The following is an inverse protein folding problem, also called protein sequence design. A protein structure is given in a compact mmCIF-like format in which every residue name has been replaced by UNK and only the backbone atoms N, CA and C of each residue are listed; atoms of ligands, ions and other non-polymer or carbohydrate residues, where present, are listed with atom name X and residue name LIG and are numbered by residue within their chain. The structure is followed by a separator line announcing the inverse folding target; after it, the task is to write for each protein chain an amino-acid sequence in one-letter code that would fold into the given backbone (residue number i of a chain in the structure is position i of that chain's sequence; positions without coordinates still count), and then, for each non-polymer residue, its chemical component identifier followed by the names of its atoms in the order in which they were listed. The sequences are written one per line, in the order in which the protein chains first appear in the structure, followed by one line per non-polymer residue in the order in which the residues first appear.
data_IF_794668764141
#
_entry.id   IF_794668764141
#
_cell.length_a   1.000
_cell.length_b   1.000
_cell.length_c   1.000
_cell.angle_alpha   90.00
_cell.angle_beta   90.00
_cell.angle_gamma   90.00
#
_symmetry.space_group_name_H-M   'P 1'
#
loop_
_entity.id
_entity.type
_entity.pdbx_description
1 polymer ?
#
# COMPACT_ATOMS: atom_id res chain seq x y z
N UNK A 1 3.78 27.96 6.73
CA UNK A 1 4.48 26.36 6.83
C UNK A 1 4.70 25.70 8.24
N UNK A 2 5.79 26.57 8.27
CA UNK A 2 6.67 26.00 10.23
C UNK A 2 4.97 25.29 11.00
N UNK A 3 3.65 25.84 11.20
CA UNK A 3 2.24 26.01 11.91
C UNK A 3 1.73 24.63 11.23
N UNK A 4 1.43 24.56 10.09
CA UNK A 4 1.28 23.73 9.32
C UNK A 4 1.88 21.93 9.47
N UNK A 5 2.82 21.86 9.40
CA UNK A 5 3.67 20.78 9.80
C UNK A 5 4.19 20.55 10.92
N UNK A 6 4.10 21.22 12.21
CA UNK A 6 4.07 20.92 13.31
C UNK A 6 2.67 20.27 13.74
N UNK A 7 1.68 21.02 13.29
CA UNK A 7 -0.10 20.18 13.39
C UNK A 7 -0.24 18.49 12.95
N UNK A 8 0.54 18.71 11.59
CA UNK A 8 0.55 17.58 11.13
C UNK A 8 1.61 16.33 11.84
N UNK A 9 2.52 16.57 12.68
CA UNK A 9 3.69 16.22 13.29
C UNK A 9 2.58 15.41 14.81
N UNK A 10 2.23 16.69 15.27
CA UNK A 10 1.24 16.40 16.77
C UNK A 10 0.13 15.62 16.24
N UNK A 11 -1.13 15.42 15.25
CA UNK A 11 -2.12 14.51 15.04
C UNK A 11 -1.15 12.95 14.77
N UNK A 12 -0.02 12.66 13.76
CA UNK A 12 0.63 11.98 13.77
C UNK A 12 0.52 11.40 14.91
N UNK A 13 1.34 11.88 15.58
CA UNK A 13 1.84 11.14 17.22
C UNK A 13 0.54 11.02 18.38
N UNK A 14 -0.57 11.80 17.97
CA UNK A 14 -1.61 11.57 18.56
C UNK A 14 -2.72 10.27 18.34
N UNK A 15 -2.36 10.22 16.65
CA UNK A 15 -3.29 8.90 16.25
C UNK A 15 -1.71 7.62 16.80
N UNK A 16 -0.64 7.50 16.85
CA UNK A 16 -0.35 6.75 17.11
C UNK A 16 -0.28 6.39 18.79
N UNK A 17 -0.32 6.87 18.95
CA UNK A 17 -0.39 7.18 20.80
C UNK A 17 -1.67 6.71 21.32
N UNK A 18 -3.07 6.79 20.25
CA UNK A 18 -4.28 6.37 20.62
C UNK A 18 -3.71 4.52 19.63
N UNK A 19 -3.43 4.94 19.09
CA UNK A 19 -3.49 3.18 18.26
C UNK A 19 -2.82 2.42 19.33
N UNK A 20 -1.51 2.58 20.33
CA UNK A 20 -0.68 1.86 20.87
C UNK A 20 -1.53 1.21 22.36
N UNK A 21 -2.45 2.88 22.54
CA UNK A 21 -3.25 2.79 24.07
C UNK A 21 -4.63 1.90 24.02
N UNK A 22 -4.94 1.66 22.59
CA UNK A 22 -6.16 0.99 22.34
C UNK A 22 -5.83 -0.51 21.75
N UNK A 23 -4.99 -0.73 21.70
CA UNK A 23 -4.53 -2.74 21.41
C UNK A 23 -5.07 -2.97 22.50
N UNK A 24 -4.80 -2.90 24.11
CA UNK A 24 -5.06 -3.74 24.94
C UNK A 24 -6.59 -3.93 25.11
N UNK A 25 -7.29 -2.60 24.33
CA UNK A 25 -8.99 -2.52 24.77
C UNK A 25 -9.74 -3.48 23.67
N UNK A 26 -10.92 -3.89 24.63
CA UNK A 26 -12.17 -4.91 23.90
C UNK A 26 -12.23 -3.42 22.50
N UNK A 27 -12.16 -4.37 21.31
CA UNK A 27 -12.63 -3.96 20.13
C UNK A 27 -13.61 -2.77 19.97
N UNK A 28 -14.49 -3.28 20.49
CA UNK A 28 -15.61 -1.96 20.33
C UNK A 28 -15.66 -0.61 21.39
N UNK A 29 -15.18 -0.76 21.92
CA UNK A 29 -14.40 0.28 22.99
C UNK A 29 -13.72 0.92 22.18
N UNK A 30 -12.54 0.66 21.63
CA UNK A 30 -11.27 1.08 21.10
C UNK A 30 -11.85 1.76 19.79
N UNK A 31 -12.96 1.08 19.10
CA UNK A 31 -13.71 1.58 17.95
C UNK A 31 -14.47 3.25 18.19
N UNK A 32 -15.24 2.80 19.26
CA UNK A 32 -16.10 4.18 19.75
C UNK A 32 -15.32 5.04 20.24
N UNK A 33 -14.11 4.87 20.49
CA UNK A 33 -13.34 6.14 21.42
C UNK A 33 -12.29 6.26 20.03
N UNK A 34 -12.29 5.97 18.93
CA UNK A 34 -11.42 6.43 17.88
C UNK A 34 -12.43 6.73 17.46
N UNK A 35 -13.98 6.92 16.93
CA UNK A 35 -14.94 7.48 15.92
C UNK A 35 -15.16 8.71 16.57
N UNK A 36 -14.79 8.99 18.08
CA UNK A 36 -14.89 10.31 18.31
C UNK A 36 -14.10 11.15 19.16
N UNK A 37 -12.72 10.88 18.40
CA UNK A 37 -11.42 11.72 18.28
C UNK A 37 -11.19 12.59 17.28
N UNK A 38 -11.66 13.59 16.98
CA UNK A 38 -11.60 15.06 15.97
C UNK A 38 -10.26 14.84 16.02
N UNK A 39 -8.93 14.51 16.78
CA UNK A 39 -7.51 14.49 16.31
C UNK A 39 -7.03 14.12 15.08
N UNK A 40 -7.62 12.44 14.55
CA UNK A 40 -7.50 11.51 13.89
C UNK A 40 -8.31 12.25 12.20
N UNK A 41 -8.75 13.67 12.15
CA UNK A 41 -9.08 13.92 10.53
C UNK A 41 -7.47 14.24 10.36
N UNK A 42 -7.20 13.98 9.73
CA UNK A 42 -5.88 14.21 8.59
C UNK A 42 -5.62 13.71 7.72
N UNK A 43 -4.47 13.91 6.69
CA UNK A 43 -4.30 12.92 5.52
C UNK A 43 -3.83 11.66 5.44
N UNK A 44 -4.17 11.15 6.87
CA UNK A 44 -3.89 9.76 6.99
C UNK A 44 -5.49 9.27 6.92
N UNK A 45 -6.74 10.02 6.70
CA UNK A 45 -7.96 9.68 6.50
C UNK A 45 -8.40 9.69 4.67
N UNK A 46 -6.89 10.47 4.14
CA UNK A 46 -7.24 10.34 2.40
C UNK A 46 -6.26 9.14 2.00
N UNK A 47 -6.64 8.71 0.61
CA UNK A 47 -5.95 7.76 0.15
C UNK A 47 -4.94 7.82 0.13
N UNK A 48 -3.22 7.20 0.47
CA UNK A 48 -2.16 6.84 -0.07
C UNK A 48 -1.40 8.56 0.58
N UNK A 49 -1.79 8.91 2.03
CA UNK A 49 -1.85 10.14 2.63
C UNK A 49 -2.01 11.38 1.89
N UNK A 50 -3.04 11.71 1.23
CA UNK A 50 -3.45 12.87 0.58
C UNK A 50 -2.09 12.84 -0.87
N UNK A 51 -1.83 12.30 -1.52
CA UNK A 51 -1.35 11.98 -2.54
C UNK A 51 -1.67 11.98 -3.68
N UNK A 52 -2.19 13.45 -4.26
CA UNK A 52 -3.20 13.28 -5.54
C UNK A 52 -2.21 12.57 -6.79
N UNK A 53 -1.29 12.73 -6.75
CA UNK A 53 -0.40 12.47 -8.07
C UNK A 53 -0.63 10.41 -8.42
N UNK A 54 -0.43 9.96 -6.75
CA UNK A 54 -0.43 8.35 -6.74
C UNK A 54 -1.37 8.16 -6.86
N UNK A 55 -3.17 8.95 -6.54
CA UNK A 55 -4.51 8.86 -6.74
C UNK A 55 -4.55 8.87 -8.21
N UNK A 56 -3.89 9.50 -8.97
CA UNK A 56 -3.77 9.43 -10.65
C UNK A 56 -3.33 8.51 -11.31
N UNK A 57 -1.99 7.88 -10.43
CA UNK A 57 -1.08 6.87 -10.55
C UNK A 57 -1.89 5.55 -11.22
N UNK A 58 -2.97 5.33 -9.82
CA UNK A 58 -3.04 4.45 -9.42
C UNK A 58 -4.67 3.98 -10.17
N UNK A 59 -5.04 5.40 -10.57
CA UNK A 59 -6.20 5.49 -11.75
C UNK A 59 -6.39 4.83 -13.22
N UNK A 60 -4.44 5.37 -13.24
CA UNK A 60 -3.84 4.56 -14.49
C UNK A 60 -3.26 3.61 -14.71
N UNK A 61 -3.13 2.88 -13.61
CA UNK A 61 -2.85 1.40 -13.34
C UNK A 61 -4.21 0.25 -13.61
N UNK A 62 -5.30 0.82 -12.82
CA UNK A 62 -6.15 -0.06 -13.07
C UNK A 62 -6.72 0.00 -14.36
N UNK A 63 -6.71 1.20 -15.01
CA UNK A 63 -7.19 1.19 -16.53
C UNK A 63 -5.98 0.70 -17.48
N UNK A 64 -5.01 0.64 -17.42
CA UNK A 64 -4.11 -0.25 -18.36
C UNK A 64 -4.02 -1.84 -18.11
N UNK A 65 -3.82 -2.27 -16.52
CA UNK A 65 -3.87 -3.86 -15.91
C UNK A 65 -5.13 -4.20 -16.24
N UNK A 66 -6.46 -3.68 -15.88
CA UNK A 66 -7.70 -3.80 -15.47
C UNK A 66 -7.64 -5.33 -14.86
N UNK A 67 -7.26 -5.21 -13.62
CA UNK A 67 -7.12 -6.41 -12.66
C UNK A 67 -8.84 -6.78 -12.41
N UNK A 68 -8.97 -8.35 -12.11
CA UNK A 68 -9.63 -8.89 -11.99
C UNK A 68 -9.87 -8.83 -10.48
N UNK A 69 -8.77 -8.40 -9.48
CA UNK A 69 -8.87 -8.63 -8.23
C UNK A 69 -7.77 -7.67 -7.34
N UNK A 70 -8.02 -6.83 -6.28
CA UNK A 70 -6.73 -6.04 -5.68
C UNK A 70 -6.50 -6.57 -4.42
N UNK A 71 -5.32 -6.58 -4.43
CA UNK A 71 -4.57 -6.65 -2.63
C UNK A 71 -3.92 -5.68 -2.17
N UNK A 72 -4.60 -5.38 -0.75
CA UNK A 72 -3.65 -4.09 0.11
C UNK A 72 -3.64 -5.13 1.14
N UNK A 73 -2.11 -4.73 1.82
CA UNK A 73 -1.56 -5.10 3.23
C UNK A 73 -1.60 -3.88 4.43
N UNK A 74 -2.21 -3.70 4.90
CA UNK A 74 -2.10 -2.57 5.87
C UNK A 74 -3.21 -1.65 6.04
N UNK A 75 -4.71 -2.43 5.68
CA UNK A 75 -5.92 -1.28 5.61
C UNK A 75 -5.78 -0.69 6.60
N UNK A 76 -5.56 -0.26 7.67
CA UNK A 76 -5.56 1.22 9.26
C UNK A 76 -7.26 1.34 9.44
N UNK A 77 -7.66 2.46 8.55
CA UNK A 77 -8.79 3.49 8.20
C UNK A 77 -9.74 2.87 7.15
N UNK A 78 -9.15 1.98 6.36
CA UNK A 78 -9.81 1.67 5.08
C UNK A 78 -9.90 2.84 4.11
N UNK A 79 -9.13 4.03 4.19
CA UNK A 79 -9.30 4.92 3.02
C UNK A 79 -8.59 4.67 1.87
N UNK A 80 -7.81 4.06 1.67
CA UNK A 80 -7.03 3.51 0.61
C UNK A 80 -8.00 2.10 0.02
N UNK A 81 -8.08 1.43 1.03
CA UNK A 81 -9.15 0.70 0.00
C UNK A 81 -10.47 0.78 -0.11
N UNK A 82 -11.21 1.70 0.52
CA UNK A 82 -12.51 2.46 -0.82
C UNK A 82 -11.51 2.93 -1.82
N UNK A 83 -10.74 3.98 -1.80
CA UNK A 83 -10.13 4.19 -3.23
C UNK A 83 -9.90 3.07 -4.64
N UNK A 84 -9.14 1.96 -3.66
CA UNK A 84 -9.01 1.16 -4.29
C UNK A 84 -10.20 0.47 -4.72
N UNK A 85 -11.10 -0.15 -4.39
CA UNK A 85 -12.85 -0.35 -4.81
C UNK A 85 -13.51 0.64 -5.67
N UNK A 86 -13.54 1.53 -4.95
CA UNK A 86 -13.93 2.92 -6.19
C UNK A 86 -13.51 2.79 -7.60
N UNK A 87 -12.17 2.91 -7.76
CA UNK A 87 -11.60 3.23 -9.08
C UNK A 87 -11.79 2.24 -9.49
N UNK A 88 -12.01 0.64 -9.19
CA UNK A 88 -11.32 -0.64 -9.94
C UNK A 88 -12.90 -1.30 -10.35
N UNK A 89 -13.84 -1.19 -9.60
CA UNK A 89 -14.99 -1.71 -9.60
C UNK A 89 -15.15 -2.82 -9.21
N UNK A 90 -13.77 -3.77 -8.37
CA UNK A 90 -13.54 -5.01 -8.60
C UNK A 90 -13.49 -5.89 -6.88
N UNK A 91 -13.22 -6.92 -6.95
CA UNK A 91 -12.99 -7.36 -5.60
C UNK A 91 -11.78 -6.90 -5.18
N UNK A 92 -11.97 -6.35 -3.78
CA UNK A 92 -10.11 -6.24 -3.44
C UNK A 92 -10.56 -6.45 -1.92
N UNK A 93 -9.47 -7.21 -1.73
CA UNK A 93 -9.23 -7.97 -0.37
C UNK A 93 -7.95 -6.96 0.25
N UNK A 94 -8.52 -7.02 1.91
CA UNK A 94 -7.30 -6.30 2.54
C UNK A 94 -7.21 -7.20 3.93
N UNK A 95 -5.87 -6.76 3.80
CA UNK A 95 -5.08 -7.74 5.31
C UNK A 95 -5.41 -6.41 5.95
N UNK A 96 -5.35 -6.85 7.30
CA UNK A 96 -5.08 -5.67 8.38
C UNK A 96 -4.69 -6.71 9.80
N UNK A 97 -3.30 -6.85 10.30
CA UNK A 97 -2.90 -7.19 11.12
C UNK A 97 -3.54 -6.79 12.73
N UNK A 98 -3.89 -5.81 12.86
CA UNK A 98 -4.30 -5.10 14.38
C UNK A 98 -6.62 -5.47 13.97
N UNK A 99 -6.83 -6.14 15.52
CA UNK A 99 -8.01 -6.94 15.45
C UNK A 99 -9.17 -5.48 15.47
N UNK A 100 -8.61 -4.48 16.08
CA UNK A 100 -9.17 -3.12 16.13
C UNK A 100 -9.43 -2.33 15.05
N UNK A 101 -8.44 -2.20 14.09
CA UNK A 101 -8.67 -1.55 12.48
C UNK A 101 -9.36 -2.91 11.74
N UNK A 102 -8.98 -3.97 11.96
CA UNK A 102 -9.42 -4.85 11.10
C UNK A 102 -11.24 -5.13 11.09
N UNK A 103 -11.54 -4.78 12.30
CA UNK A 103 -13.17 -4.99 12.98
C UNK A 103 -13.79 -3.41 12.37
N UNK A 104 -12.61 -2.34 12.23
CA UNK A 104 -13.36 -1.03 12.59
C UNK A 104 -13.37 -1.19 10.22
N UNK A 105 -12.82 -1.74 9.43
CA UNK A 105 -12.97 -1.78 8.45
C UNK A 105 -13.86 -2.56 7.70
N UNK A 106 -13.69 -3.83 8.23
CA UNK A 106 -15.00 -4.88 8.02
C UNK A 106 -16.62 -3.89 8.19
N UNK A 107 -16.50 -3.45 9.72
CA UNK A 107 -18.00 -2.76 9.29
C UNK A 107 -18.16 -1.96 8.43
N UNK A 108 -17.25 -0.60 8.28
CA UNK A 108 -17.30 0.16 7.17
C UNK A 108 -17.57 -0.05 5.98
N UNK A 109 -17.33 -1.30 5.70
CA UNK A 109 -17.11 -1.91 4.38
C UNK A 109 -18.47 -3.25 4.77
N UNK A 110 -19.18 -3.16 5.26
CA UNK A 110 -20.48 -4.56 5.55
C UNK A 110 -21.63 -4.52 4.83
N UNK A 111 -21.68 -3.44 3.69
CA UNK A 111 -23.02 -3.40 2.96
C UNK A 111 -21.77 -3.52 1.69
N UNK A 112 -20.83 -3.57 1.05
CA UNK A 112 -19.93 -3.51 -0.19
C UNK A 112 -19.71 -5.41 0.46
N UNK A 113 -19.85 -6.19 -0.65
CA UNK A 113 -19.41 -7.42 -0.69
C UNK A 113 -18.12 -7.78 -1.70
N UNK A 114 -18.05 -6.81 -2.44
CA UNK A 114 -16.30 -6.77 -2.97
C UNK A 114 -15.49 -6.63 -2.09
N UNK A 115 -15.93 -5.89 -0.84
CA UNK A 115 -14.75 -5.94 -0.05
C UNK A 115 -14.45 -6.54 1.09
N UNK A 116 -13.43 -7.50 1.28
CA UNK A 116 -13.06 -8.48 2.17
C UNK A 116 -12.09 -8.27 3.03
N UNK A 117 -12.34 -8.19 4.03
CA UNK A 117 -11.32 -8.17 5.32
C UNK A 117 -10.73 -9.17 6.25
N UNK A 118 -9.73 -9.47 5.83
CA UNK A 118 -8.46 -10.65 6.65
C UNK A 118 -7.92 -10.11 7.96
N UNK A 119 -8.56 -10.32 9.05
CA UNK A 119 -7.92 -10.09 10.01
C UNK A 119 -6.91 -11.22 10.62
N UNK A 120 -5.53 -10.75 9.51
CA UNK A 120 -4.51 -11.80 9.57
C UNK A 120 -2.93 -10.94 9.28
N UNK A 121 -1.46 -11.83 9.62
CA UNK A 121 -0.35 -11.13 8.87
C UNK A 121 -0.31 -11.11 7.40
N UNK A 122 -0.45 -10.27 6.53
CA UNK A 122 -0.57 -9.98 5.21
C UNK A 122 0.28 -11.40 3.98
N UNK A 123 1.13 -11.69 4.91
CA UNK A 123 1.73 -13.01 4.48
C UNK A 123 0.74 -14.11 4.48
N UNK A 124 -0.18 -14.66 5.56
CA UNK A 124 -0.84 -15.25 5.57
C UNK A 124 -2.36 -15.02 5.15
N UNK A 125 -2.45 -13.98 4.65
CA UNK A 125 -3.38 -13.60 4.00
C UNK A 125 -3.56 -14.09 2.78
N UNK A 126 -2.21 -13.31 2.19
CA UNK A 126 -1.91 -13.98 0.78
C UNK A 126 -2.16 -15.56 0.89
N UNK A 127 -1.14 -15.93 1.57
CA UNK A 127 -1.56 -18.02 1.21
C UNK A 127 -2.69 -18.26 1.70
N UNK A 128 -3.46 -17.63 2.34
CA UNK A 128 -5.39 -17.82 2.39
C UNK A 128 -5.98 -17.54 1.77
N UNK A 129 -5.55 -16.46 0.60
CA UNK A 129 -6.35 -16.05 -0.66
C UNK A 129 -5.75 -16.92 -2.09
N UNK A 130 -4.19 -17.66 -1.75
CA UNK A 130 -3.50 -18.53 -2.44
C UNK A 130 -4.51 -20.02 -2.80
N UNK A 131 -4.30 -20.22 -1.57
CA UNK A 131 -4.57 -22.11 -1.39
C UNK A 131 -6.29 -21.90 -1.77
N UNK A 132 -6.86 -21.28 -0.98
CA UNK A 132 -8.94 -21.14 -1.20
C UNK A 132 -8.82 -20.81 -2.38
N UNK A 133 -7.74 -20.60 -3.50
CA UNK A 133 -8.35 -20.14 -5.19
C UNK A 133 -8.66 -18.94 -5.28
N UNK A 134 -8.91 -17.89 -4.06
CA UNK A 134 -9.85 -16.31 -4.49
C UNK A 134 -9.43 -15.72 -5.31
N UNK A 135 -8.35 -16.02 -5.91
CA UNK A 135 -7.60 -14.64 -7.13
C UNK A 135 -7.32 -15.68 -7.51
N UNK A 136 -7.82 -15.82 -9.39
CA UNK A 136 -6.83 -16.49 -10.03
C UNK A 136 -5.64 -15.97 -10.68
N UNK A 137 -4.52 -16.56 -10.66
CA UNK A 137 -3.32 -16.70 -10.91
C UNK A 137 -3.39 -16.81 -12.64
N UNK A 138 -4.36 -16.96 -13.32
CA UNK A 138 -4.27 -16.49 -15.08
C UNK A 138 -5.55 -15.00 -15.15
N UNK A 139 -5.30 -14.56 -14.02
CA UNK A 139 -5.91 -13.25 -14.47
C UNK A 139 -5.04 -11.78 -14.12
N UNK A 140 -5.34 -11.04 -14.50
CA UNK A 140 -4.32 -10.03 -13.74
C UNK A 140 -4.77 -9.14 -12.66
N UNK A 141 -3.57 -9.16 -11.43
CA UNK A 141 -3.80 -8.54 -10.29
C UNK A 141 -3.13 -7.62 -9.57
N UNK A 142 -3.76 -6.75 -8.86
CA UNK A 142 -2.68 -5.17 -8.47
C UNK A 142 -2.97 -5.53 -7.01
N UNK A 143 -1.91 -5.29 -6.84
CA UNK A 143 -1.56 -5.20 -5.25
C UNK A 143 -0.93 -3.74 -4.76
N UNK A 144 -1.66 -3.15 -3.85
CA UNK A 144 -0.90 -1.88 -2.86
C UNK A 144 -0.28 -2.93 -1.26
N UNK A 145 1.17 -2.75 -1.21
CA UNK A 145 1.86 -3.07 -0.25
C UNK A 145 2.05 -1.69 0.96
N UNK A 146 1.55 -1.82 2.50
CA UNK A 146 1.87 -0.88 3.00
C UNK A 146 1.88 -1.40 4.71
N UNK A 147 2.25 -2.35 4.92
CA UNK A 147 2.36 -3.41 6.04
C UNK A 147 3.07 -3.64 6.76
N UNK A 148 4.45 -2.13 6.73
CA UNK A 148 5.76 -2.45 7.27
C UNK A 148 5.64 -1.27 8.32
N UNK A 149 5.14 -1.70 9.66
CA UNK A 149 5.17 -0.82 10.70
C UNK A 149 6.22 -1.41 11.98
N UNK A 150 6.47 -2.56 12.17
CA UNK A 150 7.09 -3.03 13.08
C UNK A 150 8.73 -3.62 12.61
N UNK A 151 9.35 -4.01 13.74
CA UNK A 151 10.60 -4.86 13.04
C UNK A 151 10.61 -6.07 12.36
N UNK A 152 9.52 -6.69 12.34
CA UNK A 152 8.64 -7.79 11.12
C UNK A 152 8.26 -6.95 10.08
N UNK A 153 9.69 -7.34 9.29
CA UNK A 153 8.76 -6.91 8.00
C UNK A 153 8.47 -7.56 6.78
N UNK A 154 7.15 -7.62 6.46
CA UNK A 154 6.49 -8.54 5.76
C UNK A 154 6.58 -8.15 4.13
N UNK A 155 7.43 -7.20 3.94
CA UNK A 155 7.28 -6.81 2.43
C UNK A 155 7.98 -7.78 1.18
N UNK A 156 9.73 -8.38 1.59
CA UNK A 156 10.08 -9.19 0.73
C UNK A 156 9.39 -10.43 0.50
N UNK A 157 8.85 -10.99 1.94
CA UNK A 157 7.88 -12.26 1.83
C UNK A 157 6.59 -12.18 0.63
N UNK A 158 6.22 -10.58 0.85
CA UNK A 158 4.73 -10.65 0.21
C UNK A 158 5.14 -10.46 -1.10
N UNK A 159 6.24 -9.40 -1.81
CA UNK A 159 6.48 -9.42 -2.97
C UNK A 159 6.96 -10.88 -3.51
N UNK A 160 7.91 -11.52 -3.03
CA UNK A 160 8.00 -12.74 -3.30
C UNK A 160 7.19 -13.55 -3.72
N UNK A 161 6.58 -13.61 -2.92
CA UNK A 161 5.23 -14.33 -2.86
C UNK A 161 3.94 -14.45 -3.72
N UNK A 162 4.14 -13.11 -4.07
CA UNK A 162 3.35 -12.60 -4.98
C UNK A 162 3.56 -12.78 -6.95
N UNK A 163 4.88 -12.37 -6.57
CA UNK A 163 5.41 -12.73 -7.92
C UNK A 163 5.29 -14.21 -8.56
N UNK A 164 5.74 -14.79 -7.55
CA UNK A 164 6.04 -16.32 -7.70
C UNK A 164 4.06 -17.04 -8.17
N UNK A 165 3.51 -17.00 -7.03
CA UNK A 165 1.68 -16.87 -7.61
C UNK A 165 1.28 -16.30 -8.07
N UNK A 166 1.02 -15.43 -8.77
CA UNK A 166 0.66 -14.62 -9.78
C UNK A 166 1.55 -13.77 -10.67
N UNK A 167 1.92 -14.53 -11.89
CA UNK A 167 2.39 -14.43 -12.69
C UNK A 167 2.04 -12.90 -13.48
N UNK A 168 0.93 -12.29 -13.38
CA UNK A 168 -0.29 -11.75 -13.89
C UNK A 168 -0.26 -10.18 -13.06
N UNK A 169 1.00 -9.89 -12.29
CA UNK A 169 1.08 -9.20 -10.91
C UNK A 169 1.36 -7.83 -11.40
N UNK A 170 0.63 -6.35 -10.63
CA UNK A 170 1.47 -5.16 -10.48
C UNK A 170 1.55 -5.15 -8.87
N UNK A 171 2.85 -4.68 -8.74
CA UNK A 171 2.86 -4.30 -6.90
C UNK A 171 3.04 -3.02 -6.55
N UNK A 172 2.48 -2.09 -6.23
CA UNK A 172 2.40 -0.69 -6.02
C UNK A 172 3.15 -0.87 -4.25
N UNK A 173 4.38 -0.70 -3.43
CA UNK A 173 4.65 -0.40 -2.88
C UNK A 173 4.74 0.55 -1.99
N UNK A 174 4.48 0.95 -0.57
CA UNK A 174 4.40 2.56 -0.34
C UNK A 174 5.92 2.60 0.46
N UNK A 175 6.07 3.84 0.93
CA UNK A 175 6.58 4.58 2.05
C UNK A 175 8.43 3.62 1.46
N UNK A 176 8.69 3.97 0.10
CA UNK A 176 9.69 3.43 -0.30
C UNK A 176 10.90 4.60 -1.36
N UNK A 177 11.88 4.24 -0.90
CA UNK A 177 12.62 5.41 -1.11
C UNK A 177 12.89 5.43 -2.60
N UNK A 178 12.71 6.71 -3.16
CA UNK A 178 12.79 6.86 -4.56
C UNK A 178 14.56 7.85 -4.91
N UNK A 179 15.23 6.82 -5.60
CA UNK A 179 16.54 6.60 -5.77
C UNK A 179 17.24 8.40 -5.92
N UNK A 180 16.59 8.79 -6.66
CA UNK A 180 16.97 10.10 -7.64
C UNK A 180 16.09 11.59 -7.23
N UNK A 181 15.05 11.02 -6.24
CA UNK A 181 14.69 12.37 -5.58
C UNK A 181 14.41 12.48 -3.93
N UNK A 182 15.13 12.85 -3.16
CA UNK A 182 15.11 13.36 -1.89
C UNK A 182 14.10 13.95 -1.50
N UNK A 183 13.28 14.50 -1.96
CA UNK A 183 12.13 15.32 -1.53
C UNK A 183 11.02 14.29 -1.12
N UNK A 184 11.01 12.68 -1.57
CA UNK A 184 10.13 12.14 -1.07
C UNK A 184 10.30 11.47 0.47
N UNK A 185 9.35 11.30 1.16
CA UNK A 185 10.02 10.08 2.74
C UNK A 185 9.60 9.06 1.97
N UNK A 186 10.36 8.10 2.95
CA UNK A 186 10.28 7.00 2.54
C UNK A 186 10.55 6.15 4.59
N UNK A 187 10.08 5.06 4.86
CA UNK A 187 10.29 4.25 6.09
C UNK A 187 11.86 3.63 6.31
N UNK A 188 12.58 3.69 7.30
CA UNK A 188 13.57 2.79 7.44
C UNK A 188 13.06 2.03 9.16
N UNK A 189 13.71 1.21 9.43
CA UNK A 189 13.40 0.32 10.65
C UNK A 189 14.87 -0.25 10.84
N UNK A 190 15.30 0.71 12.04
CA UNK A 190 17.18 0.68 11.86
C UNK A 190 17.69 1.01 11.05
N UNK A 191 18.61 0.04 10.89
CA UNK A 191 19.80 0.09 9.71
C UNK A 191 18.93 -0.27 8.28
N UNK A 192 17.58 -0.61 8.37
CA UNK A 192 17.18 -1.27 7.09
C UNK A 192 15.88 0.13 6.38
N UNK A 193 16.59 0.08 5.40
CA UNK A 193 15.71 1.47 4.58
C UNK A 193 14.72 0.48 3.51
N UNK A 194 13.75 0.87 3.15
CA UNK A 194 12.89 0.44 2.44
C UNK A 194 13.40 0.95 0.74
N UNK A 195 14.15 -0.12 0.59
CA UNK A 195 14.62 0.77 -0.95
C UNK A 195 14.49 -0.90 -1.72
N UNK A 196 15.56 -0.47 -3.07
CA UNK A 196 15.64 -1.62 -3.63
C UNK A 196 16.84 -2.41 -3.33
N UNK A 197 17.62 -2.09 -2.10
CA UNK A 197 18.81 -3.22 -1.91
C UNK A 197 17.86 -4.12 -0.97
N UNK A 198 16.98 -3.30 -0.18
CA UNK A 198 16.02 -4.26 1.04
C UNK A 198 15.26 -5.24 0.23
N UNK A 199 14.74 -5.17 -0.83
CA UNK A 199 13.76 -6.31 -1.46
C UNK A 199 14.89 -7.42 -2.09
N UNK A 200 16.23 -7.10 -2.50
CA UNK A 200 17.34 -8.19 -2.96
C UNK A 200 17.07 -8.54 -4.30
N UNK A 201 18.40 -8.87 -5.10
CA UNK A 201 18.59 -9.28 -6.78
C UNK A 201 16.97 -10.13 -6.75
N UNK A 202 16.31 -11.14 -6.69
CA UNK A 202 15.82 -12.09 -7.11
C UNK A 202 14.47 -11.49 -7.23
N UNK A 203 13.81 -11.00 -6.51
CA UNK A 203 12.42 -10.35 -6.38
C UNK A 203 12.69 -9.41 -7.39
N UNK A 204 13.76 -8.27 -8.07
CA UNK A 204 14.29 -7.30 -9.05
C UNK A 204 14.13 -8.36 -10.03
N UNK A 205 14.76 -9.33 -10.60
CA UNK A 205 14.97 -10.21 -11.47
C UNK A 205 13.68 -10.62 -12.41
N UNK A 206 12.87 -10.65 -11.68
CA UNK A 206 11.50 -11.03 -12.25
C UNK A 206 10.51 -10.17 -12.57
N UNK A 207 11.05 -8.69 -12.37
CA UNK A 207 10.07 -7.81 -12.57
C UNK A 207 10.55 -6.72 -13.32
N UNK A 208 10.03 -5.43 -13.56
CA UNK A 208 10.05 -4.02 -14.35
C UNK A 208 9.85 -3.10 -12.92
N UNK A 209 10.96 -2.68 -13.14
CA UNK A 209 10.85 -1.16 -11.88
C UNK A 209 11.04 -0.14 -12.24
N UNK A 210 9.40 0.33 -11.92
CA UNK A 210 8.82 2.25 -12.57
C UNK A 210 8.77 2.92 -10.78
N UNK A 211 9.14 4.00 -11.00
CA UNK A 211 9.12 5.53 -10.47
C UNK A 211 8.11 6.16 -10.95
N UNK A 212 7.55 7.34 -10.35
CA UNK A 212 6.62 7.84 -9.77
C UNK A 212 7.12 8.73 -10.78
N UNK A 213 6.26 9.63 -11.72
CA UNK A 213 7.11 10.59 -12.81
C UNK A 213 7.08 12.03 -12.05
N UNK A 214 6.01 12.17 -11.15
CA UNK A 214 5.60 13.02 -10.42
C UNK A 214 6.85 13.64 -9.50
N UNK A 215 7.50 15.05 -9.13
CA UNK A 215 8.64 15.25 -8.35
C UNK A 215 7.87 15.11 -7.22
N UNK A 216 8.67 15.33 -6.13
CA UNK A 216 8.27 15.27 -4.73
C UNK A 216 7.96 16.50 -4.10
N UNK A 217 8.44 17.77 -5.05
CA UNK A 217 7.83 18.73 -4.72
C UNK A 217 6.30 19.38 -5.27
N UNK A 218 6.02 18.61 -6.18
CA UNK A 218 4.63 19.07 -7.19
C UNK A 218 3.70 17.63 -6.78
N UNK A 219 4.00 17.06 -5.27
CA UNK A 219 3.13 15.89 -4.66
C UNK A 219 2.58 16.58 -3.85
N UNK A 220 1.48 16.16 -3.40
CA UNK A 220 0.67 16.79 -2.38
C UNK A 220 0.40 15.66 -0.85
N UNK A 221 0.04 16.12 -0.22
CA UNK A 221 -0.11 15.42 1.00
C UNK A 221 1.18 14.66 1.37
N UNK A 222 1.58 13.82 2.01
CA UNK A 222 2.68 13.64 3.32
C UNK A 222 3.99 13.12 2.22
N UNK A 223 3.91 13.51 0.59
CA UNK A 223 5.08 13.26 0.00
C UNK A 223 5.76 12.00 0.31
N UNK A 224 4.96 10.62 0.20
CA UNK A 224 5.94 9.42 0.69
C UNK A 224 6.16 8.93 -0.84
N UNK A 225 7.06 8.26 -0.68
CA UNK A 225 7.58 7.66 -1.73
C UNK A 225 7.24 6.34 -2.25
N UNK A 226 6.99 5.56 -3.21
CA UNK A 226 6.63 4.52 -3.67
C UNK A 226 7.47 3.70 -5.36
N UNK A 227 7.06 2.73 -5.06
CA UNK A 227 7.76 1.88 -6.41
C UNK A 227 6.59 0.87 -6.84
N UNK A 228 6.77 0.67 -7.90
CA UNK A 228 6.02 -0.38 -8.58
C UNK A 228 6.82 -1.37 -9.49
N UNK A 229 6.32 -2.39 -9.08
CA UNK A 229 7.12 -4.15 -9.91
C UNK A 229 5.79 -3.93 -10.64
N UNK A 230 6.23 -4.16 -11.82
CA UNK A 230 5.28 -5.27 -13.31
C UNK A 230 6.10 -6.32 -13.18
N UNK A 231 5.24 -7.34 -13.08
CA UNK A 231 5.57 -8.57 -14.42
C UNK A 231 6.21 -8.36 -15.64
N UNK A 232 6.97 -9.43 -16.12
CA UNK A 232 7.35 -9.00 -17.62
C UNK A 232 6.04 -9.13 -18.44
N UNK A 233 5.01 -9.61 -18.15
CA UNK A 233 3.98 -9.73 -19.10
C UNK A 233 3.07 -8.39 -19.20
N UNK A 234 2.62 -7.43 -18.06
CA UNK A 234 2.49 -5.93 -17.89
C UNK A 234 3.00 -5.03 -18.07
N UNK A 235 4.75 -5.29 -18.59
CA UNK A 235 5.81 -4.01 -18.52
C UNK A 235 5.67 -3.28 -19.21
N UNK A 236 4.98 -3.74 -20.25
CA UNK A 236 4.58 -2.70 -21.56
C UNK A 236 3.68 -1.73 -21.03
N UNK A 237 2.20 -2.54 -20.53
CA UNK A 237 1.10 -1.82 -20.74
C UNK A 237 1.21 -0.69 -19.44
N UNK A 238 2.08 -1.20 -18.56
CA UNK A 238 2.27 -0.27 -16.94
C UNK A 238 3.49 0.74 -17.57
N UNK A 239 4.72 0.31 -18.07
CA UNK A 239 5.59 1.37 -18.86
C UNK A 239 5.52 2.35 -19.34
N UNK A 240 4.58 2.15 -19.84
CA UNK A 240 3.88 3.57 -21.39
C UNK A 240 3.03 4.72 -20.38
N UNK A 241 2.63 4.41 -19.38
CA UNK A 241 2.48 5.52 -18.32
C UNK A 241 2.72 6.62 -17.89
N UNK A 242 2.15 7.90 -18.03
CA UNK A 242 2.76 9.04 -18.06
C UNK A 242 3.00 9.03 -16.41
N UNK A 243 2.30 8.86 -15.52
CA UNK A 243 2.64 9.23 -14.19
C UNK A 243 3.86 8.03 -13.90
N UNK A 244 4.84 7.13 -14.38
CA UNK A 244 5.27 6.29 -14.41
C UNK A 244 6.79 6.35 -15.03
N UNK A 245 8.18 6.56 -14.34
CA UNK A 245 9.19 6.01 -15.52
C UNK A 245 10.14 5.35 -14.91
N UNK A 246 11.01 4.77 -15.55
CA UNK A 246 12.55 4.11 -15.13
C UNK A 246 13.24 5.04 -14.80
N UNK A 247 14.46 4.61 -14.14
CA UNK A 247 15.24 4.97 -13.53
C UNK A 247 16.57 4.11 -14.47
N UNK A 248 17.69 5.02 -15.09
CA UNK A 248 18.30 4.59 -16.19
C UNK A 248 19.76 3.77 -15.77
N UNK A 249 20.45 2.72 -15.51
CA UNK A 249 20.74 2.11 -14.84
C UNK A 249 20.56 1.28 -13.54
N UNK A 250 19.25 1.55 -13.00
CA UNK A 250 18.42 0.54 -11.76
C UNK A 250 18.00 -0.74 -12.27
N UNK A 251 18.07 -1.01 -13.77
CA UNK A 251 17.47 -2.14 -14.34
C UNK A 251 18.46 -3.55 -13.53
N UNK A 252 18.36 -4.62 -13.02
CA UNK A 252 18.71 -5.37 -12.41
C UNK A 252 19.58 -6.30 -14.11
N UNK A 253 20.83 -5.90 -14.13
CA UNK A 253 21.67 -6.74 -15.31
C UNK A 253 21.37 -8.47 -14.84
N UNK A 254 20.57 -8.93 -15.53
CA UNK A 254 20.50 -10.56 -14.95
C UNK A 254 22.18 -11.23 -15.45
#
# INVERSE_FOLDING_TARGET
MALIDLAKQTTGLLARTYDSLSRPLHPSVAELIGRNLPSLDGPWLEPFNGQHARQRMFRSLVSAVRPASLFESGSYRGASTRFLWHVSGKPVYTAEKNPNFARYVAREFRHVPEVKVLNHDSRDALRILHTGAHIPSSKPFLCYLDAHWDADLPLRDEVAFILQKWPLSVIVIDDFKVPDDSGYGFDAYGPTELSVDYLGQSALAESHILWPSCPAREETGYRRGCVVLASPQLADAVGELPELRRIPGLTVTG
#
